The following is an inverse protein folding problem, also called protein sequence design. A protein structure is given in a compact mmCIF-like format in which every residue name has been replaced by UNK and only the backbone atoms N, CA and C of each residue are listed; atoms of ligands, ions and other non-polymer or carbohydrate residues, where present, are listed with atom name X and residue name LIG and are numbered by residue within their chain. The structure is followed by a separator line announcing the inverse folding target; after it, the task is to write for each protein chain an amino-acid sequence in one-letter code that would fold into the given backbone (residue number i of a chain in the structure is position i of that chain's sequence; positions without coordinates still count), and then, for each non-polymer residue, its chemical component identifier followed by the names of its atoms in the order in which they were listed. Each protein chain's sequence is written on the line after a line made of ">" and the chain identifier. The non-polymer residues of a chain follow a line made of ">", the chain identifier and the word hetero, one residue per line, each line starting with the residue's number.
data_IF_092786536397
#
_entry.id   IF_092786536397
#
_cell.length_a   1.000
_cell.length_b   1.000
_cell.length_c   1.000
_cell.angle_alpha   90.00
_cell.angle_beta   90.00
_cell.angle_gamma   90.00
#
_symmetry.space_group_name_H-M   'P 1'
#
loop_
_entity.id
_entity.type
_entity.pdbx_description
1 polymer ?
#
# COMPACT_ATOMS: atom_id res chain seq x y z
N UNK A 1 49.08 -35.46 19.50
CA UNK A 1 47.85 -35.36 18.90
C UNK A 1 47.47 -34.30 19.84
N UNK A 2 47.28 -33.02 19.26
CA UNK A 2 46.88 -31.66 19.48
C UNK A 2 45.70 -31.53 18.50
N UNK A 3 44.60 -31.36 20.10
CA UNK A 3 43.44 -31.18 19.25
C UNK A 3 43.06 -29.74 19.70
N UNK A 4 42.80 -28.86 18.74
CA UNK A 4 41.92 -27.74 18.24
C UNK A 4 41.09 -27.52 18.85
N UNK A 5 40.84 -26.53 20.02
CA UNK A 5 39.36 -26.45 20.39
C UNK A 5 39.14 -24.99 19.20
N UNK A 6 38.22 -24.94 18.50
CA UNK A 6 37.25 -24.13 17.78
C UNK A 6 36.27 -23.03 18.57
N UNK A 7 36.34 -22.05 18.89
CA UNK A 7 35.80 -21.32 19.56
C UNK A 7 35.07 -20.67 18.66
N UNK A 8 33.54 -21.26 18.78
CA UNK A 8 32.80 -20.46 17.59
C UNK A 8 32.47 -19.08 18.88
N UNK A 9 32.74 -17.57 18.37
CA UNK A 9 31.97 -16.15 18.63
C UNK A 9 30.68 -15.74 17.80
N UNK A 10 29.67 -16.81 19.00
CA UNK A 10 28.29 -15.91 17.95
C UNK A 10 27.79 -14.40 18.73
N UNK A 11 28.46 -13.89 17.67
CA UNK A 11 27.78 -12.24 17.93
C UNK A 11 26.36 -12.39 17.39
N UNK A 12 25.90 -11.80 18.74
CA UNK A 12 24.36 -11.71 18.93
C UNK A 12 24.02 -10.01 18.30
N UNK A 13 23.97 -10.05 16.92
CA UNK A 13 23.50 -8.88 16.68
C UNK A 13 21.64 -8.27 17.38
N UNK A 14 22.23 -7.59 18.63
CA UNK A 14 20.76 -7.00 19.35
C UNK A 14 20.55 -6.37 18.01
N UNK A 15 19.51 -6.44 17.39
CA UNK A 15 18.30 -5.83 16.77
C UNK A 15 17.90 -4.46 17.53
N UNK A 16 18.38 -3.37 17.58
CA UNK A 16 17.69 -2.10 18.42
C UNK A 16 16.56 -1.88 17.83
N UNK A 17 14.61 -2.05 18.83
CA UNK A 17 13.89 -2.06 17.98
C UNK A 17 13.37 -0.38 17.39
N UNK A 18 13.45 -0.62 16.18
CA UNK A 18 13.37 0.47 15.07
C UNK A 18 12.15 1.38 15.63
N UNK A 19 12.36 2.76 15.85
CA UNK A 19 11.47 4.07 16.93
C UNK A 19 10.40 4.03 15.59
N UNK A 20 9.32 3.34 16.25
CA UNK A 20 8.15 2.88 15.89
C UNK A 20 7.29 4.65 15.19
N UNK A 21 7.63 4.05 13.97
CA UNK A 21 7.27 5.71 13.24
C UNK A 21 5.40 5.65 13.61
N UNK A 22 4.97 7.12 13.88
CA UNK A 22 3.84 6.93 14.33
C UNK A 22 2.66 7.03 13.00
N UNK A 23 1.78 5.77 13.20
CA UNK A 23 0.93 5.48 12.12
C UNK A 23 0.14 7.42 11.55
N UNK A 24 -0.09 7.21 9.42
CA UNK A 24 -0.88 8.05 9.34
C UNK A 24 -1.66 7.67 8.42
N UNK A 25 -2.62 9.18 9.04
CA UNK A 25 -3.85 8.77 8.51
C UNK A 25 -4.68 9.37 7.52
N UNK A 26 -5.08 8.26 6.63
CA UNK A 26 -6.32 8.71 5.60
C UNK A 26 -7.70 8.98 6.44
N UNK A 27 -9.02 9.01 5.37
CA UNK A 27 -10.27 8.48 5.79
C UNK A 27 -10.63 7.84 6.40
N UNK A 28 -10.62 7.84 7.49
CA UNK A 28 -11.70 6.87 8.48
C UNK A 28 -10.64 5.41 8.51
N UNK A 29 -9.02 5.50 8.41
CA UNK A 29 -8.11 4.48 8.33
C UNK A 29 -6.65 5.01 8.78
N UNK A 30 -5.77 4.31 9.24
CA UNK A 30 -4.09 4.37 9.45
C UNK A 30 -3.63 3.12 8.64
N UNK A 31 -1.81 3.75 8.71
CA UNK A 31 -1.02 3.00 8.21
C UNK A 31 0.00 3.16 8.37
N UNK A 32 0.83 2.37 8.72
CA UNK A 32 2.23 2.23 9.23
C UNK A 32 3.21 2.51 7.78
N UNK A 33 4.03 3.48 8.44
CA UNK A 33 4.78 3.95 7.11
C UNK A 33 6.12 3.74 7.24
N UNK A 34 7.17 2.58 7.03
CA UNK A 34 8.85 2.49 7.14
C UNK A 34 9.64 3.81 6.71
N UNK A 35 10.76 3.55 7.11
CA UNK A 35 11.88 4.69 6.81
C UNK A 35 11.67 4.69 5.20
N UNK A 36 12.36 6.02 4.80
CA UNK A 36 12.45 5.81 2.99
C UNK A 36 11.18 6.58 2.39
N UNK A 37 10.09 6.22 3.04
CA UNK A 37 9.03 6.92 1.94
C UNK A 37 8.27 8.20 3.44
N UNK A 38 7.90 9.31 2.18
CA UNK A 38 7.71 10.56 2.72
C UNK A 38 5.99 10.73 2.33
N UNK A 39 5.71 11.00 3.62
CA UNK A 39 4.22 11.87 3.21
C UNK A 39 3.78 12.98 2.76
N UNK A 40 2.93 13.06 1.69
CA UNK A 40 2.89 14.17 0.47
C UNK A 40 1.54 14.50 1.26
N UNK A 41 0.58 13.40 1.15
CA UNK A 41 -0.58 13.92 1.58
C UNK A 41 -1.32 12.77 2.57
N UNK A 42 -1.67 13.26 3.73
CA UNK A 42 -3.23 12.62 4.45
C UNK A 42 -4.06 13.50 4.84
N UNK A 43 -4.85 13.02 5.57
CA UNK A 43 -6.56 13.04 5.40
C UNK A 43 -7.49 12.09 4.69
N UNK A 44 -7.89 12.72 3.53
CA UNK A 44 -8.66 11.99 2.65
C UNK A 44 -8.68 10.86 2.31
N UNK A 45 -7.23 10.74 1.77
CA UNK A 45 -6.54 9.86 0.99
C UNK A 45 -4.78 9.91 1.81
N UNK A 46 -3.95 8.77 1.62
CA UNK A 46 -2.47 9.03 1.83
C UNK A 46 -1.91 8.73 0.58
N UNK A 47 -0.76 9.77 0.20
CA UNK A 47 -0.24 9.63 -0.83
C UNK A 47 1.68 9.93 -0.15
N UNK A 48 2.21 8.50 -0.45
CA UNK A 48 3.84 8.12 0.00
C UNK A 48 4.48 8.33 -1.48
N UNK A 49 5.84 9.01 -1.07
CA UNK A 49 6.74 8.40 -2.01
C UNK A 49 8.14 8.73 -1.47
N UNK A 50 8.69 7.71 -2.18
CA UNK A 50 10.19 7.05 -1.61
C UNK A 50 11.27 8.47 -2.54
N UNK A 51 12.07 8.11 -1.61
CA UNK A 51 13.45 9.53 -2.49
C UNK A 51 13.90 8.49 -3.83
N UNK A 52 13.60 7.16 -4.00
CA UNK A 52 13.81 6.51 -5.94
C UNK A 52 12.91 6.97 -6.88
N UNK A 53 11.99 7.61 -6.80
CA UNK A 53 10.79 8.47 -7.18
C UNK A 53 9.75 7.30 -7.56
N UNK A 54 9.54 6.37 -6.56
CA UNK A 54 8.45 5.29 -6.33
C UNK A 54 7.20 6.19 -5.53
N UNK A 55 6.45 5.91 -5.64
CA UNK A 55 4.84 6.35 -5.08
C UNK A 55 3.67 5.76 -4.72
N UNK A 56 3.20 5.54 -3.59
CA UNK A 56 2.05 4.85 -2.88
C UNK A 56 0.92 5.64 -2.58
N UNK A 57 0.03 5.54 -3.24
CA UNK A 57 -1.76 6.02 -2.94
C UNK A 57 -2.47 5.23 -2.17
N UNK A 58 -3.02 5.30 -1.26
CA UNK A 58 -4.01 4.51 -0.24
C UNK A 58 -5.39 5.64 -0.01
N UNK A 59 -6.62 5.01 -0.67
CA UNK A 59 -7.60 5.62 -0.07
C UNK A 59 -8.80 4.64 -0.11
N UNK A 60 -9.59 5.40 0.91
CA UNK A 60 -10.91 4.26 1.01
C UNK A 60 -11.98 5.23 0.24
N UNK A 61 -12.96 3.64 -0.30
CA UNK A 61 -13.76 3.91 -1.37
C UNK A 61 -14.99 3.29 -1.03
N UNK A 62 -15.97 3.96 -1.55
CA UNK A 62 -17.50 3.26 -1.15
C UNK A 62 -17.37 1.84 -1.52
N UNK A 63 -18.06 1.25 -1.50
CA UNK A 63 -18.40 -0.31 -1.58
C UNK A 63 -18.94 -0.41 -2.99
N UNK A 64 -18.12 -0.61 -3.90
CA UNK A 64 -18.59 -0.74 -5.62
C UNK A 64 -19.27 -1.92 -5.64
N UNK A 65 -20.34 -1.90 -6.41
CA UNK A 65 -21.47 -3.20 -6.74
C UNK A 65 -21.10 -4.14 -6.94
N UNK A 66 -20.08 -3.83 -8.11
CA UNK A 66 -19.37 -5.20 -8.45
C UNK A 66 -17.91 -4.68 -8.15
N UNK A 67 -17.26 -5.84 -7.27
CA UNK A 67 -15.62 -5.38 -7.63
C UNK A 67 -14.31 -5.53 -8.55
N UNK A 68 -14.66 -6.66 -9.23
CA UNK A 68 -14.02 -7.04 -10.43
C UNK A 68 -14.20 -5.81 -11.83
N UNK A 69 -15.22 -5.51 -11.85
CA UNK A 69 -15.82 -4.41 -13.26
C UNK A 69 -15.19 -2.99 -12.65
N UNK A 70 -15.60 -2.58 -11.30
CA UNK A 70 -15.13 -1.34 -10.31
C UNK A 70 -13.34 -1.30 -10.59
N UNK A 71 -12.92 -2.40 -10.47
CA UNK A 71 -11.21 -2.36 -10.60
C UNK A 71 -10.28 -2.22 -11.78
N UNK A 72 -11.29 -2.71 -12.93
CA UNK A 72 -11.25 -3.09 -14.28
C UNK A 72 -11.12 -1.42 -14.63
N UNK A 73 -12.29 -0.71 -14.30
CA UNK A 73 -12.43 0.31 -15.27
C UNK A 73 -11.90 1.49 -14.51
N UNK A 74 -11.33 1.67 -12.45
CA UNK A 74 -10.20 2.56 -12.56
C UNK A 74 -8.86 2.05 -12.90
N UNK A 75 -8.47 1.00 -13.12
CA UNK A 75 -7.06 0.70 -13.70
C UNK A 75 -6.88 1.15 -14.89
N UNK A 76 -8.23 1.39 -15.84
CA UNK A 76 -8.26 1.79 -17.17
C UNK A 76 -8.08 3.26 -17.62
N UNK A 77 -8.82 4.29 -16.14
CA UNK A 77 -8.25 5.30 -15.70
C UNK A 77 -7.40 5.75 -15.29
N UNK A 78 -6.32 5.05 -14.77
CA UNK A 78 -4.64 5.39 -13.98
C UNK A 78 -3.76 4.75 -15.25
N UNK A 79 -3.91 4.39 -16.15
CA UNK A 79 -3.62 3.96 -17.25
C UNK A 79 -3.78 4.84 -18.07
N UNK A 80 -5.22 5.81 -18.37
CA UNK A 80 -4.90 7.01 -19.35
C UNK A 80 -3.95 8.36 -19.92
N UNK A 81 -3.44 8.40 -18.30
CA UNK A 81 -1.99 9.59 -18.93
C UNK A 81 -0.85 8.87 -19.02
N UNK A 82 -0.89 7.57 -19.64
CA UNK A 82 0.48 6.79 -19.42
C UNK A 82 0.29 6.60 -21.34
N UNK A 83 1.57 6.94 -21.96
CA UNK A 83 2.12 6.54 -23.78
C UNK A 83 2.04 5.53 -23.69
N UNK A 84 1.86 4.78 -24.65
CA UNK A 84 2.45 3.34 -24.47
C UNK A 84 1.83 2.30 -23.77
N UNK A 85 0.29 3.00 -23.52
CA UNK A 85 0.13 1.93 -21.89
C UNK A 85 -0.32 0.43 -22.29
N UNK A 86 -0.22 -0.18 -21.66
CA UNK A 86 -0.57 -2.06 -21.63
C UNK A 86 -1.11 -2.30 -19.86
N UNK A 87 -2.75 -2.72 -20.57
CA UNK A 87 -3.45 -3.31 -19.04
C UNK A 87 -3.07 -4.70 -19.17
N UNK A 88 -2.03 -5.53 -18.30
CA UNK A 88 -2.32 -6.78 -17.70
C UNK A 88 -3.36 -7.41 -17.30
N UNK A 89 -3.45 -8.86 -17.26
CA UNK A 89 -4.75 -9.55 -17.20
C UNK A 89 -5.29 -9.45 -15.69
N UNK A 90 -6.40 -9.58 -14.92
CA UNK A 90 -6.36 -9.48 -13.44
C UNK A 90 -5.98 -10.44 -13.07
N UNK A 91 -5.79 -10.42 -11.81
CA UNK A 91 -5.61 -11.24 -10.44
C UNK A 91 -6.28 -10.99 -9.27
N UNK A 92 -6.85 -12.07 -8.97
CA UNK A 92 -7.86 -12.04 -7.96
C UNK A 92 -7.14 -12.83 -6.71
N UNK A 93 -7.22 -12.53 -5.28
CA UNK A 93 -6.37 -13.21 -4.30
C UNK A 93 -7.57 -12.89 -2.92
N UNK A 94 -7.68 -14.07 -2.26
CA UNK A 94 -8.42 -14.06 -0.70
C UNK A 94 -7.41 -14.70 0.05
N UNK A 95 -6.88 -13.69 1.18
CA UNK A 95 -6.38 -13.84 2.13
C UNK A 95 -6.94 -14.03 3.51
N UNK A 96 -7.56 -15.08 4.15
CA UNK A 96 -8.15 -14.51 5.31
C UNK A 96 -9.57 -13.95 5.25
N UNK A 97 -9.82 -12.85 6.09
CA UNK A 97 -10.63 -11.67 5.91
C UNK A 97 -10.52 -10.46 4.21
N UNK A 98 -9.10 -10.90 3.54
CA UNK A 98 -9.00 -9.34 2.93
C UNK A 98 -9.36 -9.89 1.48
N UNK A 99 -10.02 -9.80 0.32
CA UNK A 99 -9.86 -10.28 -0.77
C UNK A 99 -9.46 -9.11 -1.53
N UNK A 100 -8.63 -9.26 -2.39
CA UNK A 100 -8.24 -8.17 -3.52
C UNK A 100 -8.63 -8.20 -4.98
N UNK A 101 -8.28 -7.30 -5.53
CA UNK A 101 -8.60 -7.44 -7.07
C UNK A 101 -7.32 -6.42 -7.91
N UNK A 102 -6.26 -6.94 -8.40
CA UNK A 102 -5.15 -6.21 -9.43
C UNK A 102 -5.20 -6.30 -10.83
N UNK A 103 -4.15 -5.25 -11.17
CA UNK A 103 -4.08 -4.91 -12.25
C UNK A 103 -2.38 -4.67 -12.44
N UNK A 104 -1.69 -5.15 -13.01
CA UNK A 104 -0.16 -4.55 -13.71
C UNK A 104 -0.40 -3.45 -14.47
N UNK A 105 -0.03 -2.20 -14.84
CA UNK A 105 -0.09 -1.41 -15.55
C UNK A 105 1.50 -0.98 -16.10
N UNK A 106 1.43 -1.35 -17.70
CA UNK A 106 3.05 -0.43 -18.03
C UNK A 106 2.39 0.52 -19.17
N UNK A 107 3.71 1.23 -18.75
CA UNK A 107 3.55 2.31 -19.81
C UNK A 107 4.69 3.86 -19.83
N UNK A 108 4.38 4.84 -20.34
CA UNK A 108 5.59 6.10 -20.34
C UNK A 108 4.79 7.19 -19.23
N UNK A 109 5.49 7.52 -18.62
CA UNK A 109 5.10 8.98 -18.16
C UNK A 109 5.93 9.94 -19.09
N UNK A 110 5.91 11.15 -20.21
CA UNK A 110 7.11 11.43 -20.62
C UNK A 110 7.86 10.51 -21.38
N UNK A 111 9.24 10.58 -21.19
CA UNK A 111 10.40 9.36 -21.50
C UNK A 111 10.80 8.57 -20.67
N UNK A 112 9.71 8.20 -19.66
CA UNK A 112 10.55 7.13 -18.37
C UNK A 112 9.32 6.07 -18.48
N UNK A 113 9.94 4.87 -18.27
CA UNK A 113 9.28 3.53 -18.51
C UNK A 113 8.53 3.70 -17.08
N UNK A 114 7.23 3.54 -16.93
CA UNK A 114 6.54 3.19 -15.59
C UNK A 114 5.96 1.85 -15.70
N UNK A 115 6.03 1.50 -14.42
CA UNK A 115 5.16 0.00 -13.86
C UNK A 115 4.33 0.67 -12.48
N UNK A 116 3.11 0.40 -13.11
CA UNK A 116 1.84 0.55 -12.00
C UNK A 116 1.01 -0.72 -11.26
N UNK A 117 1.16 -1.05 -9.89
CA UNK A 117 0.40 -1.89 -9.61
C UNK A 117 -1.28 -1.54 -8.93
N UNK A 118 -1.93 -1.73 -9.58
CA UNK A 118 -3.28 -1.18 -9.13
C UNK A 118 -4.29 -1.70 -8.35
N UNK A 119 -4.20 -2.21 -7.33
CA UNK A 119 -5.47 -3.08 -6.75
C UNK A 119 -6.68 -2.21 -5.62
N UNK A 120 -7.52 -3.32 -5.51
CA UNK A 120 -8.68 -2.80 -4.55
C UNK A 120 -8.42 -3.95 -3.76
N UNK A 121 -8.92 -3.52 -2.97
CA UNK A 121 -8.60 -4.54 -1.18
C UNK A 121 -10.25 -4.04 -1.08
N UNK A 122 -10.65 -5.28 -0.64
CA UNK A 122 -11.58 -5.64 0.25
C UNK A 122 -11.25 -6.30 2.04
N UNK A 123 -11.17 -5.24 2.79
CA UNK A 123 -11.18 -5.51 4.29
C UNK A 123 -12.34 -5.68 4.70
N UNK A 124 -13.51 -6.62 5.82
CA UNK A 124 -13.94 -6.21 6.16
C UNK A 124 -15.15 -5.98 5.38
N UNK A 125 -16.01 -4.86 5.66
CA UNK A 125 -16.69 -4.20 5.07
C UNK A 125 -16.39 -2.55 4.25
N UNK A 126 -15.01 -2.50 4.67
CA UNK A 126 -14.35 -1.71 3.90
C UNK A 126 -13.43 -1.37 2.42
N UNK A 127 -13.42 -0.62 1.86
CA UNK A 127 -12.69 -0.84 0.36
C UNK A 127 -11.65 0.17 -0.13
N UNK A 128 -10.38 -0.20 -0.61
CA UNK A 128 -9.52 0.56 -0.48
C UNK A 128 -8.37 0.84 -1.51
N UNK A 129 -8.85 1.27 -2.22
CA UNK A 129 -7.61 1.75 -3.77
C UNK A 129 -6.32 1.67 -3.00
N UNK A 130 -5.05 1.23 -3.96
CA UNK A 130 -3.84 1.25 -3.59
C UNK A 130 -2.92 1.10 -4.83
N UNK A 131 -2.87 2.21 -5.24
CA UNK A 131 -1.83 2.47 -6.41
C UNK A 131 -0.23 2.69 -6.18
N UNK A 132 0.36 1.54 -6.26
CA UNK A 132 1.84 1.60 -6.07
C UNK A 132 2.32 2.16 -7.96
N UNK A 133 3.27 3.09 -7.84
CA UNK A 133 3.73 3.54 -9.45
C UNK A 133 5.58 3.83 -9.11
N UNK A 134 6.21 2.71 -9.74
CA UNK A 134 7.49 3.32 -9.86
C UNK A 134 8.03 3.34 -11.66
N UNK A 135 9.47 3.78 -11.27
CA UNK A 135 10.27 3.32 -12.28
C UNK A 135 10.04 1.83 -12.85
N UNK A 136 10.15 1.16 -13.96
CA UNK A 136 10.64 -0.09 -14.27
C UNK A 136 11.76 -1.26 -13.48
N UNK A 137 12.69 -0.31 -13.80
CA UNK A 137 14.03 -0.94 -12.98
C UNK A 137 13.72 -0.92 -11.23
N UNK A 138 12.78 0.15 -11.11
CA UNK A 138 13.03 0.30 -9.35
C UNK A 138 11.97 -0.67 -8.49
N UNK A 139 10.80 -0.81 -9.84
CA UNK A 139 9.51 -1.67 -9.56
C UNK A 139 9.63 -2.89 -8.67
N UNK A 140 9.83 -3.52 -8.79
CA UNK A 140 10.14 -5.04 -8.01
C UNK A 140 11.29 -4.66 -6.96
N UNK A 141 12.09 -3.77 -6.45
CA UNK A 141 12.90 -3.48 -5.63
C UNK A 141 11.89 -2.79 -4.44
N UNK A 142 10.70 -2.39 -4.41
CA UNK A 142 9.87 -1.24 -3.80
C UNK A 142 8.79 -2.39 -3.45
N UNK A 143 8.49 -2.77 -4.41
CA UNK A 143 7.09 -3.73 -3.90
C UNK A 143 6.57 -4.52 -2.85
N UNK A 144 7.76 -4.66 -2.61
CA UNK A 144 7.63 -5.87 -0.92
C UNK A 144 7.25 -4.60 -0.01
N UNK A 145 8.02 -3.80 0.12
CA UNK A 145 7.56 -2.84 1.30
C UNK A 145 6.15 -2.00 0.87
N UNK A 146 6.03 -1.97 -0.58
CA UNK A 146 4.97 -0.91 -0.72
C UNK A 146 3.62 -1.93 -0.53
N UNK A 147 3.42 -3.22 -0.40
CA UNK A 147 2.63 -4.33 -0.34
C UNK A 147 2.45 -3.75 1.49
N UNK A 148 3.91 -4.43 2.21
CA UNK A 148 3.37 -3.69 3.79
C UNK A 148 2.78 -2.81 4.06
N UNK A 149 2.86 -1.87 3.66
CA UNK A 149 2.45 -0.63 4.13
C UNK A 149 1.07 -0.73 3.56
N UNK A 150 0.56 -1.20 2.05
CA UNK A 150 -0.90 -1.45 2.28
C UNK A 150 -1.93 -2.47 2.72
N UNK A 151 -0.62 -3.67 3.23
CA UNK A 151 -1.11 -4.51 3.89
C UNK A 151 -1.58 -4.01 5.71
N UNK A 152 -0.69 -3.34 6.29
CA UNK A 152 -0.81 -2.11 7.25
C UNK A 152 -2.05 -1.74 7.56
N UNK A 153 -3.04 -1.45 6.91
CA UNK A 153 -3.99 -0.27 6.65
C UNK A 153 -4.99 -1.52 8.05
N UNK A 154 -5.21 -0.40 8.86
CA UNK A 154 -6.18 -0.60 9.71
C UNK A 154 -7.32 0.80 9.49
N UNK A 155 -8.32 0.08 9.82
CA UNK A 155 -10.15 0.86 10.04
C UNK A 155 -9.98 1.45 11.61
N UNK A 156 -10.47 2.92 11.64
CA UNK A 156 -10.53 3.95 12.43
C UNK A 156 -11.98 3.81 12.35
N UNK A 157 -12.37 3.03 14.04
CA UNK A 157 -13.94 3.08 14.53
C UNK A 157 -13.87 4.61 15.00
N UNK A 158 -14.93 4.72 14.78
CA UNK A 158 -14.95 6.72 15.09
C UNK A 158 -15.79 5.97 15.91
N UNK A 159 -15.48 6.70 17.64
CA UNK A 159 -16.84 6.76 18.61
C UNK A 159 -18.14 7.42 18.56
N UNK A 160 -19.35 7.09 18.05
CA UNK A 160 -20.55 7.26 18.13
C UNK A 160 -20.72 8.72 19.10
N UNK A 161 -21.00 9.92 18.68
CA UNK A 161 -21.06 11.29 18.93
C UNK A 161 -21.86 11.42 20.13
N UNK A 162 -21.17 11.81 21.21
CA UNK A 162 -22.20 11.78 22.70
C UNK A 162 -23.54 12.03 22.03
N UNK A 163 -24.11 11.29 22.58
CA UNK A 163 -25.77 11.91 22.75
C UNK A 163 -26.46 12.82 23.54
N UNK A 164 -26.55 14.27 22.54
CA UNK A 164 -26.65 15.22 23.78
C UNK A 164 -28.57 14.73 24.20
N UNK A 165 -28.39 14.45 25.83
CA UNK A 165 -29.51 14.23 26.26
C UNK A 165 -30.47 15.44 26.18
N UNK A 166 -31.22 15.80 25.48
CA UNK A 166 -32.22 16.62 25.57
C UNK A 166 -32.65 16.91 27.25
N UNK A 167 -32.34 18.23 28.09
CA UNK A 167 -32.93 18.28 29.06
C UNK A 167 -34.40 19.11 29.22
N UNK A 168 -34.87 17.84 29.57
CA UNK A 168 -36.91 18.58 29.88
C UNK A 168 -37.13 19.64 30.89
#
# INVERSE_FOLDING_TARGET
>A
MHTALLLFLIVQVTQTPSALTPPVRGDRFEIVVPQGWKTLNDGGYVLLEHSSGASLLIQRINRPSNLPEYAQRQAERVMLPLGFATLGEPRSFKEGKDEWVQYEIRGNRLTAHRRILYRVLRRDNNFFEVVYEAGEERFDTLLTEAQEIASSVQTIIEAPPPVRRRRR
#
